data_IF_430667608459
#
_entry.id   IF_430667608459
#
_cell.length_a   1.000
_cell.length_b   1.000
_cell.length_c   1.000
_cell.angle_alpha   90.00
_cell.angle_beta   90.00
_cell.angle_gamma   90.00
#
_symmetry.space_group_name_H-M   'P 1'
#
loop_
_entity.id
_entity.type
_entity.pdbx_description
1 polymer ?
2 polymer ?
3 branched ?
4 non-polymer ?
5 non-polymer ?
6 non-polymer ?
#
# COMPACT_ATOMS: atom_id res chain seq x y z
N UNK A 2 -29.62 4.69 -9.58
CA UNK A 2 -28.69 3.79 -10.25
C UNK A 2 -28.21 2.62 -9.38
N UNK A 3 -28.36 2.73 -8.07
CA UNK A 3 -27.90 1.71 -7.16
C UNK A 3 -29.04 0.95 -6.50
N UNK A 4 -28.69 0.22 -5.46
CA UNK A 4 -29.67 -0.62 -4.77
C UNK A 4 -29.16 -0.78 -3.34
N UNK A 5 -29.74 -0.06 -2.41
CA UNK A 5 -29.17 -0.14 -1.07
C UNK A 5 -29.87 -1.17 -0.20
N UNK A 6 -29.31 -1.29 0.99
CA UNK A 6 -29.77 -2.18 2.00
C UNK A 6 -29.05 -1.89 3.29
N UNK A 7 -29.35 -2.69 4.29
CA UNK A 7 -28.81 -2.47 5.64
C UNK A 7 -27.30 -2.34 5.73
N UNK A 8 -26.56 -3.20 5.06
CA UNK A 8 -25.10 -3.20 5.23
C UNK A 8 -24.38 -3.28 3.90
N UNK A 9 -24.91 -2.65 2.86
CA UNK A 9 -24.25 -2.70 1.56
C UNK A 9 -24.83 -1.62 0.64
N UNK A 10 -24.35 -1.64 -0.60
CA UNK A 10 -24.83 -0.75 -1.65
C UNK A 10 -24.39 -1.37 -2.97
N UNK A 11 -25.33 -1.91 -3.73
CA UNK A 11 -25.03 -2.57 -5.00
C UNK A 11 -25.13 -1.53 -6.11
N UNK A 12 -24.05 -1.20 -6.80
CA UNK A 12 -24.12 -0.20 -7.87
C UNK A 12 -24.88 -0.71 -9.09
N UNK A 13 -26.15 -1.06 -8.91
CA UNK A 13 -26.97 -1.57 -10.00
C UNK A 13 -28.43 -1.38 -9.62
N UNK A 14 -29.22 -0.82 -10.54
CA UNK A 14 -30.59 -0.44 -10.23
C UNK A 14 -31.51 -1.64 -10.16
N UNK A 15 -32.33 -1.70 -9.11
CA UNK A 15 -33.25 -2.80 -8.88
C UNK A 15 -34.58 -2.62 -9.62
N UNK A 16 -34.60 -1.80 -10.67
CA UNK A 16 -35.82 -1.59 -11.44
C UNK A 16 -36.34 -2.90 -12.04
N UNK A 17 -35.45 -3.84 -12.30
CA UNK A 17 -35.81 -5.13 -12.88
C UNK A 17 -35.98 -6.23 -11.83
N UNK A 18 -35.84 -5.90 -10.55
CA UNK A 18 -36.10 -6.86 -9.49
C UNK A 18 -35.05 -7.93 -9.32
N UNK A 19 -33.86 -7.73 -9.90
CA UNK A 19 -32.85 -8.78 -9.95
C UNK A 19 -31.78 -8.65 -8.86
N UNK A 20 -31.57 -7.45 -8.32
CA UNK A 20 -30.47 -7.24 -7.39
C UNK A 20 -30.68 -8.04 -6.12
N UNK A 21 -29.61 -8.69 -5.65
CA UNK A 21 -29.63 -9.51 -4.44
C UNK A 21 -28.49 -9.08 -3.53
N UNK A 22 -28.63 -9.43 -2.25
CA UNK A 22 -27.64 -9.07 -1.24
C UNK A 22 -26.27 -9.65 -1.62
N UNK A 23 -25.22 -8.83 -1.65
CA UNK A 23 -23.88 -9.36 -1.96
C UNK A 23 -23.39 -10.38 -0.94
N UNK A 24 -24.03 -10.50 0.21
CA UNK A 24 -23.70 -11.52 1.19
C UNK A 24 -24.47 -12.82 0.97
N UNK A 25 -25.37 -12.87 0.00
CA UNK A 25 -26.33 -13.98 -0.06
C UNK A 25 -26.49 -14.62 -1.43
N UNK A 26 -26.34 -13.86 -2.51
CA UNK A 26 -26.54 -14.44 -3.84
C UNK A 26 -25.51 -13.88 -4.82
N UNK A 27 -25.19 -14.64 -5.86
CA UNK A 27 -24.24 -14.15 -6.87
C UNK A 27 -24.72 -12.88 -7.55
N UNK A 28 -23.78 -11.99 -7.85
CA UNK A 28 -24.04 -10.70 -8.47
C UNK A 28 -23.78 -10.72 -9.97
N UNK A 29 -24.14 -11.80 -10.66
CA UNK A 29 -23.82 -11.90 -12.08
C UNK A 29 -24.64 -10.94 -12.96
N UNK A 30 -25.42 -10.04 -12.36
CA UNK A 30 -26.13 -9.01 -13.11
C UNK A 30 -25.33 -7.72 -13.27
N UNK A 31 -24.36 -7.47 -12.39
CA UNK A 31 -23.49 -6.31 -12.53
C UNK A 31 -22.16 -6.64 -13.19
N UNK A 32 -21.98 -7.89 -13.63
CA UNK A 32 -20.79 -8.33 -14.34
C UNK A 32 -21.01 -9.76 -14.81
N UNK A 33 -20.61 -10.05 -16.05
CA UNK A 33 -20.67 -11.41 -16.53
C UNK A 33 -19.85 -12.32 -15.62
N UNK A 34 -20.11 -13.62 -15.65
CA UNK A 34 -19.29 -14.53 -14.82
C UNK A 34 -17.82 -14.53 -15.23
N UNK A 35 -17.51 -14.37 -16.52
CA UNK A 35 -16.12 -14.40 -16.94
C UNK A 35 -15.34 -13.23 -16.34
N UNK A 36 -16.01 -12.14 -16.03
CA UNK A 36 -15.33 -11.02 -15.38
C UNK A 36 -15.01 -11.34 -13.92
N UNK A 37 -15.86 -12.13 -13.25
CA UNK A 37 -15.49 -12.64 -11.95
C UNK A 37 -14.35 -13.64 -12.04
N UNK A 38 -14.30 -14.41 -13.13
CA UNK A 38 -13.17 -15.30 -13.35
C UNK A 38 -11.88 -14.52 -13.54
N UNK A 39 -11.94 -13.39 -14.24
CA UNK A 39 -10.75 -12.57 -14.42
C UNK A 39 -10.35 -11.86 -13.13
N UNK A 40 -11.33 -11.47 -12.33
CA UNK A 40 -11.04 -10.99 -10.98
C UNK A 40 -10.23 -12.03 -10.21
N UNK A 41 -10.71 -13.28 -10.21
CA UNK A 41 -10.00 -14.35 -9.53
C UNK A 41 -8.62 -14.58 -10.13
N UNK A 42 -8.50 -14.47 -11.45
CA UNK A 42 -7.21 -14.65 -12.10
C UNK A 42 -6.22 -13.59 -11.63
N UNK A 43 -6.64 -12.33 -11.58
CA UNK A 43 -5.73 -11.29 -11.13
C UNK A 43 -5.33 -11.49 -9.67
N UNK A 44 -6.27 -11.93 -8.83
CA UNK A 44 -5.90 -12.27 -7.46
C UNK A 44 -4.87 -13.39 -7.44
N UNK A 45 -5.03 -14.39 -8.31
CA UNK A 45 -4.04 -15.45 -8.42
C UNK A 45 -2.67 -14.89 -8.77
N UNK A 46 -2.62 -13.97 -9.74
CA UNK A 46 -1.36 -13.32 -10.09
C UNK A 46 -0.73 -12.63 -8.89
N UNK A 47 -1.53 -11.83 -8.17
CA UNK A 47 -1.00 -11.09 -7.03
C UNK A 47 -0.52 -12.00 -5.91
N UNK A 48 -1.09 -13.21 -5.81
CA UNK A 48 -0.62 -14.15 -4.79
C UNK A 48 0.67 -14.83 -5.25
N UNK A 49 0.67 -15.32 -6.49
CA UNK A 49 1.82 -16.06 -7.00
C UNK A 49 3.06 -15.17 -7.07
N UNK A 50 2.89 -13.89 -7.38
CA UNK A 50 4.02 -12.97 -7.39
C UNK A 50 4.26 -12.32 -6.04
N UNK A 51 3.20 -12.02 -5.29
CA UNK A 51 3.36 -11.25 -4.07
C UNK A 51 3.80 -12.04 -2.87
N UNK A 52 3.46 -13.33 -2.80
CA UNK A 52 3.82 -14.09 -1.61
C UNK A 52 5.30 -14.50 -1.64
N UNK A 53 5.81 -15.08 -2.73
CA UNK A 53 7.24 -15.41 -2.75
C UNK A 53 8.15 -14.20 -2.52
N UNK A 54 7.94 -13.11 -3.25
CA UNK A 54 8.84 -11.97 -3.17
C UNK A 54 8.88 -11.39 -1.76
N UNK A 55 7.75 -11.39 -1.06
CA UNK A 55 7.68 -10.79 0.27
C UNK A 55 8.11 -11.73 1.39
N UNK A 56 7.72 -13.01 1.29
CA UNK A 56 8.19 -13.98 2.28
C UNK A 56 9.70 -14.17 2.18
N UNK A 57 10.22 -14.27 0.95
CA UNK A 57 11.66 -14.43 0.75
C UNK A 57 12.45 -13.31 1.40
N UNK A 58 11.88 -12.10 1.46
CA UNK A 58 12.57 -10.99 2.11
C UNK A 58 12.81 -11.30 3.59
N UNK A 59 11.77 -11.72 4.30
CA UNK A 59 11.93 -12.13 5.70
C UNK A 59 12.88 -13.31 5.81
N UNK A 60 12.84 -14.23 4.84
CA UNK A 60 13.69 -15.41 4.89
C UNK A 60 15.16 -15.02 4.82
N UNK A 61 15.57 -14.32 3.74
CA UNK A 61 16.97 -13.93 3.61
C UNK A 61 17.39 -13.03 4.75
N UNK A 62 16.46 -12.24 5.30
CA UNK A 62 16.78 -11.50 6.52
C UNK A 62 17.12 -12.45 7.66
N UNK A 63 16.48 -13.61 7.72
CA UNK A 63 16.81 -14.59 8.74
C UNK A 63 18.15 -15.27 8.44
N UNK A 64 18.54 -15.36 7.16
CA UNK A 64 19.78 -16.05 6.82
C UNK A 64 21.01 -15.15 6.98
N UNK A 65 20.89 -13.88 6.59
CA UNK A 65 22.05 -12.99 6.45
C UNK A 65 22.06 -11.97 7.57
N UNK A 66 23.10 -12.02 8.41
CA UNK A 66 23.17 -11.09 9.54
C UNK A 66 23.41 -9.66 9.07
N UNK A 67 24.12 -9.48 7.97
CA UNK A 67 24.41 -8.14 7.48
C UNK A 67 23.14 -7.41 7.05
N UNK A 68 21.98 -8.08 7.10
CA UNK A 68 20.70 -7.47 6.77
C UNK A 68 19.91 -7.05 8.01
N UNK A 69 20.31 -7.49 9.20
CA UNK A 69 19.55 -7.25 10.42
C UNK A 69 20.00 -5.98 11.15
N UNK A 70 20.14 -4.88 10.39
CA UNK A 70 20.48 -3.53 10.81
C UNK A 70 19.21 -2.70 10.99
N UNK A 71 19.23 -1.66 11.84
CA UNK A 71 17.98 -0.95 12.13
C UNK A 71 17.38 -0.24 10.92
N UNK A 72 18.22 0.35 10.07
CA UNK A 72 17.73 1.03 8.86
C UNK A 72 17.10 0.07 7.86
N UNK A 73 16.94 -1.20 8.24
CA UNK A 73 16.22 -2.18 7.44
C UNK A 73 14.89 -2.60 8.04
N UNK A 74 14.66 -2.32 9.32
CA UNK A 74 13.44 -2.77 9.99
C UNK A 74 12.19 -2.38 9.20
N UNK A 75 12.10 -1.10 8.82
CA UNK A 75 10.92 -0.62 8.11
C UNK A 75 10.69 -1.42 6.84
N UNK A 76 11.77 -1.79 6.15
CA UNK A 76 11.64 -2.63 4.96
C UNK A 76 10.99 -3.96 5.32
N UNK A 77 11.51 -4.63 6.35
CA UNK A 77 10.84 -5.83 6.87
C UNK A 77 9.38 -5.54 7.14
N UNK A 78 9.10 -4.42 7.81
CA UNK A 78 7.73 -4.00 8.06
C UNK A 78 6.91 -4.00 6.78
N UNK A 79 7.43 -3.35 5.74
CA UNK A 79 6.76 -3.32 4.44
C UNK A 79 6.39 -4.72 3.98
N UNK A 80 7.34 -5.65 4.04
CA UNK A 80 7.07 -7.03 3.63
C UNK A 80 5.90 -7.60 4.42
N UNK A 81 5.93 -7.47 5.75
CA UNK A 81 4.82 -7.94 6.57
C UNK A 81 3.52 -7.28 6.13
N UNK A 82 3.55 -5.97 5.89
CA UNK A 82 2.37 -5.27 5.39
C UNK A 82 1.83 -5.96 4.14
N UNK A 83 2.70 -6.22 3.17
CA UNK A 83 2.24 -6.85 1.94
C UNK A 83 1.65 -8.22 2.20
N UNK A 84 2.18 -8.96 3.17
CA UNK A 84 1.61 -10.26 3.51
C UNK A 84 0.21 -10.10 4.09
N UNK A 85 0.00 -9.07 4.92
CA UNK A 85 -1.36 -8.76 5.35
C UNK A 85 -2.24 -8.41 4.17
N UNK A 86 -1.68 -7.76 3.14
CA UNK A 86 -2.44 -7.51 1.92
C UNK A 86 -2.72 -8.79 1.15
N UNK A 87 -1.91 -9.83 1.33
CA UNK A 87 -2.04 -11.04 0.54
C UNK A 87 -3.03 -12.01 1.17
N UNK A 88 -2.85 -12.32 2.44
CA UNK A 88 -3.68 -13.32 3.11
C UNK A 88 -4.92 -12.73 3.76
N UNK A 89 -4.93 -11.44 4.06
CA UNK A 89 -6.12 -10.81 4.58
C UNK A 89 -7.03 -10.29 3.49
N UNK A 90 -6.47 -10.09 2.30
CA UNK A 90 -7.23 -9.51 1.21
C UNK A 90 -7.28 -10.33 -0.06
N UNK A 91 -6.12 -10.62 -0.64
CA UNK A 91 -6.08 -11.18 -1.99
C UNK A 91 -6.68 -12.58 -2.03
N UNK A 92 -6.34 -13.43 -1.05
CA UNK A 92 -6.84 -14.81 -1.06
C UNK A 92 -8.34 -14.84 -0.79
N UNK A 93 -8.79 -14.09 0.21
CA UNK A 93 -10.22 -13.96 0.46
C UNK A 93 -10.96 -13.57 -0.80
N UNK A 94 -10.51 -12.50 -1.47
CA UNK A 94 -11.18 -12.04 -2.69
C UNK A 94 -11.11 -13.07 -3.80
N UNK A 95 -10.06 -13.89 -3.84
CA UNK A 95 -10.04 -15.00 -4.78
C UNK A 95 -11.19 -15.97 -4.51
N UNK A 96 -11.30 -16.43 -3.27
CA UNK A 96 -12.35 -17.37 -2.91
C UNK A 96 -13.74 -16.80 -3.17
N UNK A 97 -14.02 -15.62 -2.61
CA UNK A 97 -15.35 -15.02 -2.76
C UNK A 97 -15.65 -14.69 -4.23
N UNK A 98 -14.64 -14.24 -4.97
CA UNK A 98 -14.87 -14.00 -6.39
C UNK A 98 -15.25 -15.29 -7.12
N UNK A 99 -14.74 -16.43 -6.66
CA UNK A 99 -15.11 -17.70 -7.28
C UNK A 99 -16.54 -18.11 -6.95
N UNK A 100 -17.18 -17.49 -5.96
CA UNK A 100 -18.60 -17.73 -5.72
C UNK A 100 -19.49 -16.68 -6.37
N UNK A 101 -18.94 -15.55 -6.81
CA UNK A 101 -19.75 -14.48 -7.37
C UNK A 101 -20.21 -13.44 -6.37
N UNK A 102 -19.97 -13.64 -5.08
CA UNK A 102 -20.42 -12.71 -4.05
C UNK A 102 -19.63 -12.97 -2.77
N UNK A 103 -19.80 -12.09 -1.80
CA UNK A 103 -19.02 -12.13 -0.56
C UNK A 103 -19.66 -13.10 0.42
N UNK A 104 -19.15 -14.34 0.45
CA UNK A 104 -19.83 -15.43 1.15
C UNK A 104 -19.74 -15.32 2.66
N UNK A 105 -18.81 -14.55 3.19
CA UNK A 105 -18.53 -14.58 4.63
C UNK A 105 -19.38 -13.58 5.42
N UNK A 106 -20.34 -12.92 4.78
CA UNK A 106 -21.30 -12.10 5.48
C UNK A 106 -20.72 -10.79 5.99
N UNK A 107 -21.54 -10.02 6.70
CA UNK A 107 -21.08 -8.72 7.21
C UNK A 107 -19.85 -8.79 8.10
N UNK A 108 -19.78 -9.75 9.01
CA UNK A 108 -18.60 -9.85 9.88
C UNK A 108 -17.35 -10.14 9.07
N UNK A 109 -17.41 -11.12 8.16
CA UNK A 109 -16.31 -11.35 7.24
C UNK A 109 -15.94 -10.11 6.44
N UNK A 110 -16.94 -9.27 6.16
CA UNK A 110 -16.65 -8.00 5.49
C UNK A 110 -15.80 -7.10 6.39
N UNK A 111 -16.14 -7.04 7.68
CA UNK A 111 -15.36 -6.23 8.62
C UNK A 111 -13.95 -6.76 8.76
N UNK A 112 -13.78 -8.10 8.74
CA UNK A 112 -12.44 -8.68 8.87
C UNK A 112 -11.61 -8.41 7.62
N UNK A 113 -12.13 -8.79 6.45
CA UNK A 113 -11.36 -8.63 5.22
C UNK A 113 -11.05 -7.17 4.94
N UNK A 114 -12.01 -6.28 5.23
CA UNK A 114 -11.75 -4.87 5.06
C UNK A 114 -10.78 -4.32 6.09
N UNK A 115 -10.86 -4.83 7.33
CA UNK A 115 -9.95 -4.35 8.37
C UNK A 115 -8.51 -4.74 8.08
N UNK A 116 -8.29 -5.98 7.62
CA UNK A 116 -6.93 -6.42 7.37
C UNK A 116 -6.39 -5.92 6.04
N UNK A 117 -7.26 -5.74 5.04
CA UNK A 117 -6.81 -5.14 3.78
C UNK A 117 -6.42 -3.68 4.00
N UNK A 118 -7.30 -2.91 4.65
CA UNK A 118 -7.00 -1.52 4.95
C UNK A 118 -5.76 -1.41 5.84
N UNK A 119 -5.69 -2.25 6.88
CA UNK A 119 -4.53 -2.27 7.76
C UNK A 119 -3.25 -2.46 6.97
N UNK A 120 -3.16 -3.57 6.23
CA UNK A 120 -1.95 -3.85 5.47
C UNK A 120 -1.55 -2.72 4.54
N UNK A 121 -2.52 -2.20 3.78
CA UNK A 121 -2.21 -1.12 2.85
C UNK A 121 -1.71 0.13 3.55
N UNK A 122 -2.26 0.43 4.72
CA UNK A 122 -1.82 1.64 5.44
C UNK A 122 -0.46 1.43 6.08
N UNK A 123 -0.18 0.23 6.60
CA UNK A 123 1.15 -0.07 7.09
C UNK A 123 2.18 0.10 5.98
N UNK A 124 1.86 -0.38 4.78
CA UNK A 124 2.76 -0.21 3.65
C UNK A 124 3.01 1.27 3.36
N UNK A 125 1.92 2.05 3.21
CA UNK A 125 2.06 3.47 2.90
C UNK A 125 2.87 4.21 3.95
N UNK A 126 2.52 4.02 5.23
CA UNK A 126 3.23 4.72 6.29
C UNK A 126 4.65 4.21 6.47
N UNK A 127 4.93 2.97 6.07
CA UNK A 127 6.32 2.51 6.02
C UNK A 127 7.10 3.27 4.95
N UNK A 128 6.46 3.54 3.80
CA UNK A 128 7.13 4.35 2.79
C UNK A 128 7.43 5.75 3.33
N UNK A 129 6.47 6.35 4.05
CA UNK A 129 6.69 7.68 4.62
C UNK A 129 7.82 7.64 5.64
N UNK A 130 7.75 6.70 6.59
CA UNK A 130 8.77 6.61 7.64
C UNK A 130 10.14 6.37 7.03
N UNK A 131 10.21 5.53 6.01
CA UNK A 131 11.49 5.30 5.32
C UNK A 131 12.04 6.60 4.75
N UNK A 132 11.18 7.38 4.08
CA UNK A 132 11.61 8.68 3.56
C UNK A 132 12.14 9.58 4.68
N UNK A 133 11.46 9.58 5.83
CA UNK A 133 11.91 10.41 6.95
C UNK A 133 13.28 9.95 7.44
N UNK A 134 13.45 8.63 7.61
CA UNK A 134 14.72 8.11 8.09
C UNK A 134 15.87 8.47 7.15
N UNK A 135 15.65 8.36 5.84
CA UNK A 135 16.71 8.68 4.90
C UNK A 135 16.99 10.18 4.88
N UNK A 136 15.96 11.02 5.05
CA UNK A 136 16.19 12.45 5.19
C UNK A 136 17.06 12.73 6.40
N UNK A 137 16.75 12.11 7.54
CA UNK A 137 17.48 12.37 8.77
C UNK A 137 18.92 11.88 8.65
N UNK A 138 19.10 10.64 8.19
CA UNK A 138 20.42 10.02 8.19
C UNK A 138 21.32 10.68 7.16
N UNK A 139 20.80 10.99 5.98
CA UNK A 139 21.63 11.51 4.89
C UNK A 139 21.77 13.02 4.97
N UNK A 140 20.67 13.74 5.22
CA UNK A 140 20.70 15.21 5.22
C UNK A 140 21.27 15.79 6.50
N UNK A 141 21.40 15.00 7.56
CA UNK A 141 21.98 15.43 8.82
C UNK A 141 21.34 16.74 9.33
N UNK A 142 20.04 16.71 9.66
CA UNK A 142 19.36 17.95 10.05
C UNK A 142 19.38 18.25 11.55
N UNK A 143 19.89 17.34 12.38
CA UNK A 143 19.97 17.55 13.81
C UNK A 143 21.41 17.40 14.28
N UNK A 144 21.83 18.32 15.15
CA UNK A 144 23.19 18.29 15.65
C UNK A 144 23.43 17.07 16.54
N UNK A 145 24.49 16.33 16.25
CA UNK A 145 24.91 15.18 17.04
C UNK A 145 23.77 14.19 17.23
N UNK A 146 23.40 13.53 16.12
CA UNK A 146 22.37 12.50 16.15
C UNK A 146 22.72 11.40 15.18
N UNK A 147 22.71 10.16 15.67
CA UNK A 147 22.80 8.97 14.83
C UNK A 147 21.60 8.09 15.09
N UNK A 148 21.23 7.31 14.08
CA UNK A 148 19.98 6.57 14.07
C UNK A 148 20.20 5.18 14.66
N UNK A 149 19.52 4.90 15.78
CA UNK A 149 19.70 3.67 16.51
C UNK A 149 18.56 2.68 16.34
N UNK A 150 18.64 1.60 17.11
CA UNK A 150 17.61 0.58 17.06
C UNK A 150 16.28 1.09 17.63
N UNK A 151 16.35 1.86 18.72
CA UNK A 151 15.13 2.36 19.34
C UNK A 151 14.38 3.32 18.43
N UNK A 152 15.11 4.12 17.64
CA UNK A 152 14.44 5.00 16.69
C UNK A 152 13.73 4.20 15.61
N UNK A 153 14.36 3.15 15.10
CA UNK A 153 13.73 2.31 14.09
C UNK A 153 12.47 1.66 14.62
N UNK A 154 12.57 1.04 15.81
CA UNK A 154 11.40 0.44 16.46
C UNK A 154 10.29 1.47 16.62
N UNK A 155 10.65 2.68 17.06
CA UNK A 155 9.66 3.76 17.15
C UNK A 155 8.98 4.00 15.81
N UNK A 156 9.76 4.02 14.72
CA UNK A 156 9.18 4.25 13.42
C UNK A 156 8.19 3.18 13.01
N UNK A 157 8.54 1.91 13.23
CA UNK A 157 7.62 0.82 12.92
C UNK A 157 6.33 0.97 13.72
N UNK A 158 6.45 1.20 15.03
CA UNK A 158 5.26 1.38 15.86
C UNK A 158 4.44 2.57 15.38
N UNK A 159 5.09 3.60 14.85
CA UNK A 159 4.35 4.74 14.30
C UNK A 159 3.55 4.31 13.07
N UNK A 160 4.12 3.46 12.23
CA UNK A 160 3.36 2.94 11.10
C UNK A 160 2.14 2.16 11.58
N UNK A 161 2.30 1.36 12.64
CA UNK A 161 1.17 0.59 13.15
C UNK A 161 0.11 1.49 13.75
N UNK A 162 0.51 2.55 14.45
CA UNK A 162 -0.47 3.46 15.04
C UNK A 162 -1.24 4.20 13.95
N UNK A 163 -0.52 4.73 12.95
CA UNK A 163 -1.19 5.39 11.85
C UNK A 163 -2.11 4.44 11.08
N UNK A 164 -1.76 3.15 11.05
CA UNK A 164 -2.61 2.19 10.36
C UNK A 164 -3.89 1.91 11.14
N UNK A 165 -3.76 1.59 12.43
CA UNK A 165 -4.94 1.37 13.26
C UNK A 165 -5.82 2.61 13.33
N UNK A 166 -5.22 3.80 13.31
CA UNK A 166 -5.96 5.05 13.32
C UNK A 166 -6.62 5.31 11.97
N UNK A 167 -6.79 4.25 11.17
CA UNK A 167 -7.29 4.37 9.82
C UNK A 167 -8.08 3.14 9.41
N UNK A 168 -7.88 2.03 10.14
CA UNK A 168 -8.59 0.79 9.88
C UNK A 168 -9.60 0.43 10.96
N UNK A 169 -9.45 0.98 12.16
CA UNK A 169 -10.32 0.68 13.30
C UNK A 169 -11.59 1.52 13.35
N UNK A 170 -11.58 2.80 12.96
CA UNK A 170 -12.82 3.60 13.04
C UNK A 170 -14.02 2.96 12.36
N UNK A 171 -13.87 2.37 11.16
CA UNK A 171 -15.04 1.71 10.55
C UNK A 171 -15.58 0.54 11.35
N UNK A 172 -14.78 -0.08 12.21
CA UNK A 172 -15.28 -1.15 13.06
C UNK A 172 -16.09 -0.66 14.26
N UNK A 173 -16.06 0.65 14.54
CA UNK A 173 -16.66 1.17 15.76
C UNK A 173 -17.59 2.35 15.52
N UNK A 174 -17.78 2.78 14.27
CA UNK A 174 -18.81 3.77 14.03
C UNK A 174 -18.46 4.97 13.18
N UNK A 175 -17.18 5.17 12.87
CA UNK A 175 -16.75 6.23 11.97
C UNK A 175 -16.50 5.59 10.61
N UNK A 176 -17.35 5.92 9.64
CA UNK A 176 -17.47 5.19 8.36
C UNK A 176 -17.78 3.71 8.61
N UNK A 177 -17.61 2.88 7.60
CA UNK A 177 -18.00 1.48 7.69
C UNK A 177 -17.41 0.72 6.51
N UNK A 178 -17.24 -0.58 6.70
CA UNK A 178 -16.76 -1.47 5.65
C UNK A 178 -17.94 -2.08 4.91
N UNK A 179 -17.96 -1.93 3.59
CA UNK A 179 -18.99 -2.57 2.77
C UNK A 179 -18.34 -3.14 1.51
N UNK A 180 -18.97 -4.16 0.92
CA UNK A 180 -18.46 -4.71 -0.35
C UNK A 180 -18.41 -3.65 -1.43
N UNK A 181 -17.24 -3.50 -2.04
CA UNK A 181 -16.98 -2.55 -3.10
C UNK A 181 -17.16 -3.19 -4.47
N UNK A 182 -17.34 -2.35 -5.49
CA UNK A 182 -17.33 -2.76 -6.88
C UNK A 182 -18.17 -3.97 -7.22
N UNK A 183 -17.51 -5.05 -7.63
CA UNK A 183 -18.19 -6.30 -7.93
C UNK A 183 -18.61 -7.08 -6.69
N UNK A 184 -18.60 -6.43 -5.52
CA UNK A 184 -19.16 -6.93 -4.28
C UNK A 184 -18.42 -8.14 -3.72
N UNK A 185 -17.24 -8.47 -4.25
CA UNK A 185 -16.49 -9.62 -3.79
C UNK A 185 -15.41 -9.27 -2.76
N UNK A 186 -14.98 -8.02 -2.71
CA UNK A 186 -14.03 -7.54 -1.73
C UNK A 186 -14.65 -6.41 -0.93
N UNK A 187 -14.21 -6.24 0.31
CA UNK A 187 -14.78 -5.26 1.23
C UNK A 187 -13.81 -4.12 1.46
N UNK A 188 -14.34 -2.90 1.50
CA UNK A 188 -13.51 -1.73 1.67
C UNK A 188 -14.24 -0.63 2.44
N UNK A 189 -13.52 0.49 2.59
CA UNK A 189 -14.08 1.66 3.26
C UNK A 189 -15.20 2.25 2.43
N UNK A 190 -16.25 2.72 3.10
CA UNK A 190 -17.42 3.27 2.43
C UNK A 190 -17.15 4.73 2.06
N UNK A 191 -17.09 5.00 0.75
CA UNK A 191 -16.96 6.36 0.25
C UNK A 191 -17.81 6.56 -1.00
N UNK A 192 -18.83 5.72 -1.22
CA UNK A 192 -19.75 5.85 -2.33
C UNK A 192 -21.20 5.89 -1.86
N UNK A 193 -21.43 5.97 -0.55
CA UNK A 193 -22.72 6.29 0.04
C UNK A 193 -22.51 7.37 1.10
N UNK A 194 -23.46 8.30 1.25
CA UNK A 194 -23.27 9.40 2.20
C UNK A 194 -23.74 9.05 3.59
N UNK A 195 -23.87 7.75 3.86
CA UNK A 195 -24.31 7.20 5.14
C UNK A 195 -24.07 8.04 6.39
N UNK A 196 -24.99 8.95 6.70
CA UNK A 196 -24.83 9.85 7.84
C UNK A 196 -24.76 9.17 9.21
N UNK A 197 -25.31 7.97 9.40
CA UNK A 197 -25.29 7.37 10.73
C UNK A 197 -23.88 7.08 11.23
N UNK A 198 -22.91 6.97 10.33
CA UNK A 198 -21.52 6.74 10.68
C UNK A 198 -20.59 7.87 10.25
N UNK A 199 -21.13 8.95 9.68
CA UNK A 199 -20.37 10.16 9.35
C UNK A 199 -19.26 9.86 8.33
N UNK A 200 -19.68 9.39 7.16
CA UNK A 200 -18.71 9.02 6.12
C UNK A 200 -17.96 10.23 5.59
N UNK A 201 -18.62 11.39 5.51
CA UNK A 201 -18.00 12.55 4.88
C UNK A 201 -16.78 13.02 5.64
N UNK A 202 -16.92 13.18 6.96
CA UNK A 202 -15.79 13.61 7.77
C UNK A 202 -14.66 12.59 7.73
N UNK A 203 -14.99 11.30 7.62
CA UNK A 203 -13.94 10.29 7.58
C UNK A 203 -13.20 10.31 6.25
N UNK A 204 -13.93 10.52 5.16
CA UNK A 204 -13.30 10.61 3.86
C UNK A 204 -12.39 11.84 3.78
N UNK A 205 -12.84 12.96 4.36
CA UNK A 205 -11.98 14.14 4.44
C UNK A 205 -10.75 13.85 5.27
N UNK A 206 -10.92 13.17 6.40
CA UNK A 206 -9.78 12.87 7.27
C UNK A 206 -8.82 11.89 6.61
N UNK A 207 -9.33 10.98 5.77
CA UNK A 207 -8.46 10.14 4.96
C UNK A 207 -7.63 10.98 4.00
N UNK A 208 -8.31 11.76 3.15
CA UNK A 208 -7.62 12.52 2.11
C UNK A 208 -6.60 13.47 2.71
N UNK A 209 -6.93 14.10 3.84
CA UNK A 209 -6.03 15.08 4.44
C UNK A 209 -4.89 14.39 5.19
N UNK A 210 -5.23 13.51 6.14
CA UNK A 210 -4.21 12.96 7.06
C UNK A 210 -3.47 11.77 6.46
N UNK A 211 -4.17 10.91 5.74
CA UNK A 211 -3.56 9.69 5.24
C UNK A 211 -3.34 9.75 3.74
N UNK A 212 -3.29 10.96 3.18
CA UNK A 212 -2.88 11.11 1.80
C UNK A 212 -2.08 12.39 1.58
N UNK A 213 -2.62 13.55 1.97
CA UNK A 213 -1.90 14.80 1.74
C UNK A 213 -0.65 14.86 2.61
N UNK A 214 -0.80 14.60 3.91
CA UNK A 214 0.36 14.59 4.81
C UNK A 214 1.45 13.65 4.31
N UNK A 215 1.19 12.37 4.02
CA UNK A 215 2.26 11.51 3.48
C UNK A 215 2.87 12.05 2.20
N UNK A 216 2.04 12.55 1.29
CA UNK A 216 2.54 13.09 0.03
C UNK A 216 3.53 14.21 0.27
N UNK A 217 3.18 15.15 1.15
CA UNK A 217 4.05 16.29 1.43
C UNK A 217 5.33 15.82 2.12
N UNK A 218 5.22 14.91 3.08
CA UNK A 218 6.40 14.45 3.81
C UNK A 218 7.38 13.75 2.85
N UNK A 219 6.86 12.90 1.97
CA UNK A 219 7.72 12.19 1.02
C UNK A 219 8.39 13.18 0.08
N UNK A 220 7.60 14.07 -0.53
CA UNK A 220 8.16 15.02 -1.49
C UNK A 220 9.21 15.91 -0.83
N UNK A 221 8.93 16.38 0.39
CA UNK A 221 9.89 17.20 1.10
C UNK A 221 11.18 16.44 1.39
N UNK A 222 11.08 15.29 2.05
CA UNK A 222 12.26 14.54 2.46
C UNK A 222 13.12 14.16 1.26
N UNK A 223 12.50 13.65 0.19
CA UNK A 223 13.30 13.22 -0.95
C UNK A 223 13.82 14.39 -1.78
N UNK A 224 13.06 15.49 -1.87
CA UNK A 224 13.62 16.69 -2.47
C UNK A 224 14.84 17.19 -1.72
N UNK A 225 14.77 17.21 -0.39
CA UNK A 225 15.91 17.59 0.43
C UNK A 225 17.09 16.65 0.20
N UNK A 226 16.81 15.36 0.06
CA UNK A 226 17.89 14.40 -0.13
C UNK A 226 18.55 14.59 -1.49
N UNK A 227 17.77 14.78 -2.55
CA UNK A 227 18.37 15.02 -3.85
C UNK A 227 19.13 16.32 -3.85
N UNK A 228 18.64 17.35 -3.13
CA UNK A 228 19.41 18.58 -3.02
C UNK A 228 20.76 18.33 -2.35
N UNK A 229 20.76 17.67 -1.18
CA UNK A 229 22.00 17.38 -0.47
C UNK A 229 22.98 16.62 -1.34
N UNK A 230 22.51 15.57 -2.02
CA UNK A 230 23.42 14.75 -2.81
C UNK A 230 23.96 15.54 -4.00
N UNK A 231 23.09 16.31 -4.65
CA UNK A 231 23.53 17.13 -5.78
C UNK A 231 24.59 18.13 -5.35
N UNK A 232 24.37 18.75 -4.20
CA UNK A 232 25.27 19.77 -3.69
C UNK A 232 26.63 19.17 -3.35
N UNK A 233 26.64 18.05 -2.62
CA UNK A 233 27.90 17.39 -2.28
C UNK A 233 28.65 16.97 -3.54
N UNK A 234 27.95 16.34 -4.48
CA UNK A 234 28.59 15.94 -5.74
C UNK A 234 29.12 17.16 -6.49
N UNK A 235 28.47 18.31 -6.35
CA UNK A 235 29.00 19.54 -6.94
C UNK A 235 30.32 19.93 -6.28
N UNK A 236 30.39 19.86 -4.95
CA UNK A 236 31.64 20.12 -4.26
C UNK A 236 32.64 18.97 -4.36
N UNK A 237 32.38 17.93 -5.16
CA UNK A 237 33.30 16.80 -5.24
C UNK A 237 33.36 16.23 -6.66
N UNK A 238 33.49 17.11 -7.66
CA UNK A 238 33.53 16.62 -9.04
C UNK A 238 34.80 15.85 -9.37
N UNK A 239 35.80 15.86 -8.49
CA UNK A 239 36.98 15.02 -8.70
C UNK A 239 36.70 13.55 -8.36
N UNK A 240 35.65 13.27 -7.60
CA UNK A 240 35.27 11.91 -7.24
C UNK A 240 34.19 11.44 -8.22
N UNK A 241 34.59 10.57 -9.15
CA UNK A 241 33.62 10.00 -10.09
C UNK A 241 32.61 9.11 -9.38
N UNK A 242 33.00 8.49 -8.26
CA UNK A 242 32.07 7.68 -7.50
C UNK A 242 30.94 8.53 -6.90
N UNK A 243 31.28 9.74 -6.43
CA UNK A 243 30.24 10.64 -5.94
C UNK A 243 29.30 11.06 -7.07
N UNK A 244 29.81 11.16 -8.30
CA UNK A 244 28.97 11.48 -9.44
C UNK A 244 28.02 10.34 -9.76
N UNK A 245 28.54 9.11 -9.87
CA UNK A 245 27.69 7.93 -9.96
C UNK A 245 26.60 7.96 -8.90
N UNK A 246 27.00 8.16 -7.64
CA UNK A 246 26.06 8.15 -6.54
C UNK A 246 24.95 9.18 -6.74
N UNK A 247 25.32 10.40 -7.15
CA UNK A 247 24.32 11.43 -7.40
C UNK A 247 23.31 10.98 -8.45
N UNK A 248 23.81 10.40 -9.56
CA UNK A 248 22.91 9.94 -10.61
C UNK A 248 21.97 8.86 -10.09
N UNK A 249 22.53 7.80 -9.48
CA UNK A 249 21.70 6.68 -9.05
C UNK A 249 20.69 7.10 -7.99
N UNK A 250 21.10 7.97 -7.07
CA UNK A 250 20.18 8.41 -6.02
C UNK A 250 19.04 9.23 -6.62
N UNK A 251 19.35 10.10 -7.59
CA UNK A 251 18.29 10.86 -8.24
C UNK A 251 17.32 9.95 -8.97
N UNK A 252 17.84 9.01 -9.76
CA UNK A 252 16.98 8.08 -10.49
C UNK A 252 16.10 7.27 -9.54
N UNK A 253 16.66 6.82 -8.42
CA UNK A 253 15.86 6.06 -7.46
C UNK A 253 14.77 6.92 -6.84
N UNK A 254 15.10 8.16 -6.47
CA UNK A 254 14.08 9.02 -5.87
C UNK A 254 12.95 9.28 -6.85
N UNK A 255 13.28 9.48 -8.12
CA UNK A 255 12.24 9.67 -9.13
C UNK A 255 11.38 8.41 -9.25
N UNK A 256 12.01 7.23 -9.24
CA UNK A 256 11.27 5.98 -9.33
C UNK A 256 10.33 5.83 -8.14
N UNK A 257 10.82 6.11 -6.94
CA UNK A 257 10.00 5.91 -5.74
C UNK A 257 8.85 6.90 -5.68
N UNK A 258 9.09 8.16 -6.05
CA UNK A 258 8.02 9.16 -6.03
C UNK A 258 6.96 8.83 -7.07
N UNK A 259 7.39 8.54 -8.30
CA UNK A 259 6.43 8.21 -9.36
C UNK A 259 5.65 6.95 -9.00
N UNK A 260 6.31 5.97 -8.38
CA UNK A 260 5.60 4.77 -7.97
C UNK A 260 4.57 5.07 -6.89
N UNK A 261 4.91 5.94 -5.93
CA UNK A 261 3.95 6.34 -4.92
C UNK A 261 2.73 6.99 -5.55
N UNK A 262 2.94 7.89 -6.52
CA UNK A 262 1.82 8.56 -7.17
C UNK A 262 0.99 7.57 -7.98
N UNK A 263 1.64 6.70 -8.76
CA UNK A 263 0.91 5.68 -9.49
C UNK A 263 0.07 4.82 -8.54
N UNK A 264 0.55 4.60 -7.33
CA UNK A 264 -0.15 3.70 -6.40
C UNK A 264 -1.34 4.37 -5.75
N UNK A 265 -1.14 5.54 -5.12
CA UNK A 265 -2.19 6.13 -4.29
C UNK A 265 -2.96 7.25 -4.97
N UNK A 266 -2.49 7.75 -6.12
CA UNK A 266 -3.21 8.85 -6.74
C UNK A 266 -4.53 8.41 -7.35
N UNK A 267 -4.61 7.33 -8.14
CA UNK A 267 -5.93 6.91 -8.65
C UNK A 267 -6.97 6.68 -7.57
N UNK A 268 -6.58 6.06 -6.44
CA UNK A 268 -7.54 5.86 -5.36
C UNK A 268 -8.05 7.18 -4.82
N UNK A 269 -7.15 8.14 -4.61
CA UNK A 269 -7.55 9.44 -4.08
C UNK A 269 -8.41 10.21 -5.05
N UNK A 270 -8.07 10.17 -6.34
CA UNK A 270 -8.80 10.96 -7.33
C UNK A 270 -10.15 10.38 -7.66
N UNK A 271 -10.21 9.07 -7.89
CA UNK A 271 -11.48 8.42 -8.19
C UNK A 271 -12.39 8.47 -6.97
N UNK A 272 -11.85 8.14 -5.79
CA UNK A 272 -12.66 8.23 -4.58
C UNK A 272 -13.14 9.65 -4.32
N UNK A 273 -12.27 10.63 -4.57
CA UNK A 273 -12.66 12.03 -4.39
C UNK A 273 -13.73 12.45 -5.40
N UNK A 274 -13.72 11.87 -6.59
CA UNK A 274 -14.78 12.12 -7.56
C UNK A 274 -16.08 11.47 -7.12
N UNK A 275 -16.02 10.26 -6.55
CA UNK A 275 -17.18 9.55 -6.04
C UNK A 275 -17.61 10.21 -4.73
N UNK A 276 -16.89 11.26 -4.32
CA UNK A 276 -17.24 12.03 -3.14
C UNK A 276 -17.22 13.53 -3.44
N UNK A 277 -17.40 13.89 -4.70
CA UNK A 277 -17.49 15.29 -5.11
C UNK A 277 -18.58 15.39 -6.18
N UNK A 278 -18.62 14.39 -7.06
CA UNK A 278 -19.77 14.16 -7.93
C UNK A 278 -20.46 12.89 -7.44
N UNK A 279 -20.73 12.85 -6.14
CA UNK A 279 -21.15 11.61 -5.49
C UNK A 279 -22.61 11.28 -5.83
N UNK A 280 -22.89 9.98 -5.88
CA UNK A 280 -24.24 9.48 -6.07
C UNK A 280 -24.57 9.01 -7.46
N UNK A 281 -23.72 9.31 -8.45
CA UNK A 281 -24.06 9.08 -9.86
C UNK A 281 -24.02 7.61 -10.26
N UNK A 282 -23.87 7.36 -11.55
CA UNK A 282 -23.77 6.01 -12.09
C UNK A 282 -22.29 5.63 -12.16
N UNK A 283 -21.92 4.57 -11.45
CA UNK A 283 -20.53 4.14 -11.32
C UNK A 283 -20.45 2.64 -11.61
N UNK A 284 -19.99 2.28 -12.81
CA UNK A 284 -19.78 0.89 -13.14
C UNK A 284 -18.87 0.23 -12.12
N UNK A 285 -19.25 -0.97 -11.66
CA UNK A 285 -18.34 -1.72 -10.77
C UNK A 285 -16.94 -1.86 -11.35
N UNK A 286 -16.84 -2.03 -12.66
CA UNK A 286 -15.55 -2.06 -13.33
C UNK A 286 -14.87 -0.69 -13.23
N UNK A 287 -15.64 0.39 -13.30
CA UNK A 287 -15.09 1.71 -13.04
C UNK A 287 -14.57 1.82 -11.62
N UNK A 288 -15.27 1.19 -10.66
CA UNK A 288 -14.84 1.16 -9.26
C UNK A 288 -13.59 0.34 -9.00
N UNK A 289 -13.21 -0.56 -9.90
CA UNK A 289 -12.06 -1.41 -9.60
C UNK A 289 -10.80 -0.93 -10.33
N UNK A 290 -10.80 0.30 -10.80
CA UNK A 290 -9.67 0.85 -11.55
C UNK A 290 -8.55 1.40 -10.64
N UNK A 291 -8.83 2.16 -9.58
CA UNK A 291 -7.75 2.49 -8.65
C UNK A 291 -7.32 1.32 -7.79
N UNK A 292 -8.26 0.46 -7.38
CA UNK A 292 -7.92 -0.70 -6.57
C UNK A 292 -6.92 -1.60 -7.27
N UNK A 293 -6.92 -1.60 -8.59
CA UNK A 293 -5.90 -2.33 -9.35
C UNK A 293 -4.51 -1.81 -9.02
N UNK A 294 -4.28 -0.51 -9.24
CA UNK A 294 -2.97 0.09 -8.99
C UNK A 294 -2.56 -0.05 -7.54
N UNK A 295 -3.48 0.20 -6.60
CA UNK A 295 -3.13 0.13 -5.19
C UNK A 295 -2.81 -1.30 -4.76
N UNK A 296 -3.59 -2.27 -5.23
CA UNK A 296 -3.35 -3.65 -4.81
C UNK A 296 -2.08 -4.22 -5.41
N UNK A 297 -1.71 -3.81 -6.63
CA UNK A 297 -0.48 -4.29 -7.23
C UNK A 297 0.76 -3.79 -6.50
N UNK A 298 0.62 -2.80 -5.62
CA UNK A 298 1.77 -2.30 -4.86
C UNK A 298 2.28 -3.29 -3.83
N UNK A 299 1.64 -4.45 -3.68
CA UNK A 299 2.23 -5.52 -2.89
C UNK A 299 3.31 -6.26 -3.66
N UNK A 300 3.44 -6.01 -4.96
CA UNK A 300 4.40 -6.69 -5.82
C UNK A 300 5.55 -5.78 -6.22
N UNK A 301 5.25 -4.58 -6.72
CA UNK A 301 6.32 -3.70 -7.18
C UNK A 301 6.92 -2.84 -6.06
N UNK A 302 6.30 -2.79 -4.88
CA UNK A 302 6.97 -2.12 -3.76
C UNK A 302 8.12 -2.98 -3.25
N UNK A 303 8.00 -4.30 -3.14
CA UNK A 303 9.20 -5.10 -2.86
C UNK A 303 10.20 -5.10 -4.00
N UNK A 304 9.76 -4.93 -5.24
CA UNK A 304 10.69 -4.89 -6.36
C UNK A 304 11.53 -3.61 -6.30
N UNK A 305 10.89 -2.47 -6.03
CA UNK A 305 11.61 -1.21 -5.98
C UNK A 305 12.44 -1.13 -4.70
N UNK A 306 11.82 -1.42 -3.55
CA UNK A 306 12.44 -1.13 -2.26
C UNK A 306 13.31 -2.26 -1.74
N UNK A 307 13.24 -3.45 -2.34
CA UNK A 307 14.02 -4.57 -1.83
C UNK A 307 14.84 -5.23 -2.92
N UNK A 308 14.22 -5.56 -4.04
CA UNK A 308 14.96 -6.21 -5.11
C UNK A 308 15.96 -5.26 -5.77
N UNK A 309 15.70 -3.96 -5.74
CA UNK A 309 16.64 -2.98 -6.25
C UNK A 309 17.54 -2.43 -5.16
N UNK A 310 17.68 -3.16 -4.05
CA UNK A 310 18.55 -2.81 -2.94
C UNK A 310 19.70 -3.81 -2.98
N UNK A 311 20.91 -3.30 -3.23
CA UNK A 311 22.04 -4.17 -3.57
C UNK A 311 22.27 -5.23 -2.50
N UNK A 312 22.16 -4.85 -1.23
CA UNK A 312 22.29 -5.82 -0.15
C UNK A 312 21.30 -6.97 -0.29
N UNK A 313 19.99 -6.64 -0.24
CA UNK A 313 18.96 -7.66 -0.30
C UNK A 313 19.07 -8.48 -1.56
N UNK A 314 19.28 -7.83 -2.69
CA UNK A 314 19.50 -8.55 -3.93
C UNK A 314 20.56 -9.61 -3.69
N UNK A 315 21.78 -9.17 -3.42
CA UNK A 315 22.91 -10.08 -3.24
C UNK A 315 22.52 -11.27 -2.38
N UNK A 316 21.89 -11.02 -1.23
CA UNK A 316 21.51 -12.12 -0.35
C UNK A 316 20.46 -13.02 -0.97
N UNK A 317 19.63 -12.48 -1.86
CA UNK A 317 18.60 -13.30 -2.49
C UNK A 317 19.16 -14.16 -3.62
N UNK A 318 20.07 -13.61 -4.43
CA UNK A 318 20.73 -14.44 -5.42
C UNK A 318 21.58 -15.50 -4.74
N UNK A 319 22.11 -15.17 -3.55
CA UNK A 319 22.84 -16.17 -2.77
C UNK A 319 21.91 -17.27 -2.27
N UNK A 320 20.72 -16.89 -1.77
CA UNK A 320 19.83 -17.88 -1.16
C UNK A 320 19.13 -18.74 -2.21
N UNK A 321 18.61 -18.12 -3.27
CA UNK A 321 17.89 -18.87 -4.29
C UNK A 321 18.81 -19.84 -5.03
N UNK A 322 20.05 -19.42 -5.30
CA UNK A 322 21.03 -20.31 -5.89
C UNK A 322 21.75 -21.14 -4.84
N UNK A 323 21.17 -21.26 -3.65
CA UNK A 323 21.52 -22.21 -2.59
C UNK A 323 23.04 -22.39 -2.46
N UNK A 324 23.72 -21.28 -2.21
CA UNK A 324 25.14 -21.35 -1.93
C UNK A 324 25.98 -20.16 -2.35
N UNK A 325 26.18 -19.98 -3.65
CA UNK A 325 27.17 -19.05 -4.16
C UNK A 325 26.52 -17.84 -4.84
N UNK A 326 27.27 -17.19 -5.72
CA UNK A 326 26.83 -15.98 -6.44
C UNK A 326 26.43 -14.86 -5.48
N UNK B 1 28.89 11.45 2.19
CA UNK B 1 27.58 10.85 2.42
C UNK B 1 27.47 9.48 1.78
N UNK B 2 28.53 9.07 1.06
CA UNK B 2 28.53 7.76 0.41
C UNK B 2 28.28 6.65 1.42
N UNK B 3 28.85 6.78 2.62
CA UNK B 3 28.57 5.82 3.68
C UNK B 3 27.10 5.85 4.07
N UNK B 4 26.56 7.05 4.30
CA UNK B 4 25.14 7.18 4.61
C UNK B 4 24.27 6.67 3.47
N UNK B 5 24.69 6.92 2.23
CA UNK B 5 23.91 6.42 1.09
C UNK B 5 23.86 4.90 1.08
N UNK B 6 24.97 4.24 1.42
CA UNK B 6 24.95 2.79 1.48
C UNK B 6 24.17 2.29 2.69
N UNK B 7 24.20 3.03 3.81
CA UNK B 7 23.44 2.62 4.99
C UNK B 7 21.94 2.56 4.68
N UNK B 8 21.42 3.59 4.02
CA UNK B 8 20.00 3.64 3.69
C UNK B 8 19.66 2.87 2.43
N UNK B 9 20.64 2.21 1.81
CA UNK B 9 20.37 1.35 0.67
C UNK B 9 20.09 2.07 -0.62
N UNK B 10 20.46 3.34 -0.73
CA UNK B 10 20.22 4.10 -1.94
C UNK B 10 21.41 4.06 -2.91
N UNK B 11 22.61 3.75 -2.42
CA UNK B 11 23.77 3.59 -3.28
C UNK B 11 24.57 2.37 -2.85
X LIG C 1 -34.40 -6.06 -5.52
X LIG C 1 -34.34 -6.23 -4.02
X LIG C 1 -35.00 -7.56 -3.66
X LIG C 1 -36.40 -7.65 -4.22
X LIG C 1 -36.36 -7.40 -5.72
X LIG C 1 -37.77 -7.39 -6.31
X LIG C 1 -32.42 -5.72 -2.52
X LIG C 1 -30.91 -5.90 -2.34
X LIG C 1 -32.92 -6.29 -3.63
X LIG C 1 -35.06 -7.69 -2.24
X LIG C 1 -36.81 -9.01 -4.00
X LIG C 1 -35.76 -6.12 -5.98
X LIG C 1 -38.40 -6.14 -6.02
X LIG C 1 -33.09 -5.10 -1.69
X LIG C 2 -38.06 -9.30 -3.36
X LIG C 2 -38.49 -10.63 -3.92
X LIG C 2 -39.83 -11.02 -3.33
X LIG C 2 -39.71 -11.06 -1.80
X LIG C 2 -39.20 -9.71 -1.30
X LIG C 2 -39.06 -9.76 0.21
X LIG C 2 -37.96 -11.35 -6.23
X LIG C 2 -38.10 -10.99 -7.70
X LIG C 2 -38.54 -10.49 -5.39
X LIG C 2 -40.21 -12.30 -3.85
X LIG C 2 -41.00 -11.26 -1.18
X LIG C 2 -37.94 -9.38 -1.92
X LIG C 2 -38.66 -8.49 0.75
X LIG C 2 -37.36 -12.37 -5.87
X LIG C 3 -41.50 -12.59 -1.01
X LIG C 3 -42.40 -12.57 0.22
X LIG C 3 -43.05 -13.92 0.42
X LIG C 3 -43.83 -14.26 -0.84
X LIG C 3 -42.91 -14.22 -2.06
X LIG C 3 -43.76 -14.51 -3.31
X LIG C 3 -43.42 -11.58 0.01
X LIG C 3 -43.97 -13.91 1.54
X LIG C 3 -44.42 -15.57 -0.71
X LIG C 3 -42.29 -12.93 -2.17
X LIG C 3 -43.05 -14.16 -4.50
X LIG C 4 -43.50 -13.23 2.73
X LIG C 4 -44.48 -12.08 3.12
X LIG C 4 -45.62 -12.68 3.89
X LIG C 4 -45.08 -13.17 5.23
X LIG C 4 -43.61 -13.63 5.08
X LIG C 4 -43.25 -14.55 6.26
X LIG C 4 -44.93 -11.40 1.94
X LIG C 4 -46.14 -13.78 3.12
X LIG C 4 -45.11 -12.13 6.20
X LIG C 4 -43.44 -14.23 3.79
X LIG C 4 -44.20 -15.62 6.34
X LIG D 1 -12.44 10.31 -1.03
X LIG D 1 -11.45 9.31 -0.45
X LIG D 1 -11.89 7.89 -0.07
X LIG D 1 -10.16 9.67 -0.36
X LIG D 1 -9.20 8.58 0.14
X LIG D 1 -7.79 8.89 -0.36
X LIG D 1 -6.96 7.61 -0.35
X LIG D 1 -6.05 7.57 -1.57
X LIG D 1 -6.09 7.56 0.91
X LIG D 1 -5.45 6.18 1.03
X LIG D 1 -4.75 6.09 2.27
X LIG E 1 18.01 16.06 -12.24
X LIG E 1 16.66 15.83 -12.47
X LIG E 1 18.84 14.96 -12.94
X LIG E 1 20.03 14.75 -12.23
X LIG E 1 19.15 15.26 -14.35
X LIG E 1 18.04 14.87 -15.12
X LIG E 1 19.45 16.67 -14.65
X LIG E 1 20.66 16.75 -15.37
X LIG E 1 19.58 17.50 -13.38
X LIG E 1 18.31 17.42 -12.67
X LIG E 1 19.96 18.96 -13.63
X LIG E 1 20.74 19.39 -12.54
X LIG E 1 15.82 16.48 -11.56
X LIG E 1 15.45 15.46 -10.49
X LIG E 1 14.32 15.96 -9.60
X LIG E 1 13.75 14.82 -8.76
X LIG E 1 13.43 15.28 -7.35
X LIG E 1 12.11 14.69 -6.86
X LIG E 1 12.05 14.67 -5.34
X LIG E 1 10.73 15.26 -4.84
X LIG F 1 20.68 -24.22 -6.16
X LIG F 1 21.72 -24.20 -6.73
X LIG F 1 19.41 -23.92 -6.97
X LIG F 1 19.68 -23.40 -8.39
X LIG F 1 18.51 -22.62 -9.04
X LIG F 1 17.56 -23.50 -9.87
X LIG F 1 17.03 -22.84 -11.16
X LIG F 1 15.62 -22.25 -11.02
X LIG F 1 14.72 -22.46 -12.25
X LIG F 1 13.71 -21.32 -12.46
X LIG F 1 12.29 -21.62 -11.94
X LIG F 1 11.37 -20.39 -11.91
X LIG F 1 10.13 -20.54 -12.81
X LIG F 1 8.90 -21.11 -12.08
X LIG F 1 7.67 -21.26 -12.99
X LIG F 1 6.70 -20.09 -12.86
X LIG F 1 5.23 -20.53 -12.77
#
# INVERSE_FOLDING_TARGET
MNGTEGPNFYVPFSNKTGVVRSPFEAPQYYLAEPWQFSMLAAYMFLLIMLGFPINFLTLYVTVQHKKLRTPLNYILLNLAVADLFMVFGGFTTTLYTSLHGYFVFGPTGCNLEGFFATLGGEIALWSLVVLAIERYVVVCKPMSNFRFGENHAIMGVAFTWVMALACAAPPLVGWSRYIPEGMQCSCGIDYYTPHEETNNESFVIYMFVVHFIIPLIVIFFCYGQLVFTVKEAAAQQQESATTQKAEKEVTRMVIIMVIAFLICWLPYAGVAFYIFTHQGSDFGPIFMTIPAFFAKTSAVYNPVIYIMMNKQFRNCMVTTLCCGKNPLGDDEASTTVSKTETSQVAPA
ILENLKDVGLF
NAG C1 C2 C3 C4 C5 C6 C7 C8 N2 O3 O4 O5 O6 O7
NAG C1 C2 C3 C4 C5 C6 C7 C8 N2 O3 O4 O5 O6 O7
BMA C1 C2 C3 C4 C5 C6 O2 O3 O4 O5 O6
BMA C1 C2 C3 C4 C5 C6 O2 O3 O4 O5 O6
ODM CAA CAB CAE CAC CAF CAG CAH CAD CAI CAJ OAK
BOG C1 O1 C2 O2 C3 O3 C4 O4 C5 O5 C6 O6 C1' C2' C3' C4' C5' C6' C7' C8'
PLM C1 O2 C2 C3 C4 C5 C6 C7 C8 C9 CA CB CC CD CE CF CG
#
